data_IF_043049010859
#
_entry.id   IF_043049010859
#
_cell.length_a   1.000
_cell.length_b   1.000
_cell.length_c   1.000
_cell.angle_alpha   90.00
_cell.angle_beta   90.00
_cell.angle_gamma   90.00
#
_symmetry.space_group_name_H-M   'P 1'
#
loop_
_entity.id
_entity.type
_entity.pdbx_description
1 polymer ?
#
# COMPACT_ATOMS: atom_id res chain seq x y z
N UNK A 1 11.28 -23.06 2.80
CA UNK A 1 11.99 -22.19 2.17
C UNK A 1 11.13 -21.20 1.90
N UNK A 2 10.24 -21.08 1.10
CA UNK A 2 9.01 -20.07 0.73
C UNK A 2 8.33 -19.29 1.65
N UNK A 3 7.76 -19.98 2.78
CA UNK A 3 6.83 -19.44 3.84
C UNK A 3 7.95 -18.51 4.52
N UNK A 4 9.05 -18.71 4.64
CA UNK A 4 9.91 -17.81 5.74
C UNK A 4 10.51 -16.22 4.45
N UNK A 5 10.56 -16.69 3.51
CA UNK A 5 10.90 -15.27 2.39
C UNK A 5 9.65 -14.53 2.54
N UNK A 6 8.31 -15.19 2.25
CA UNK A 6 6.86 -14.36 2.87
C UNK A 6 6.82 -13.80 4.05
N UNK A 7 7.35 -13.83 5.29
CA UNK A 7 7.37 -13.72 6.41
C UNK A 7 8.00 -12.11 6.40
N UNK A 8 9.11 -12.34 5.93
CA UNK A 8 10.17 -11.68 5.88
C UNK A 8 10.02 -10.61 4.85
N UNK A 9 9.25 -10.42 3.72
CA UNK A 9 8.33 -9.66 3.36
C UNK A 9 7.42 -9.05 4.01
N UNK A 10 6.18 -9.54 4.68
CA UNK A 10 5.71 -9.05 5.77
C UNK A 10 5.73 -8.22 6.67
N UNK A 11 7.22 -8.49 7.21
CA UNK A 11 7.79 -7.77 8.17
C UNK A 11 8.95 -6.14 7.16
N UNK A 12 8.96 -6.33 6.44
CA UNK A 12 9.14 -5.30 5.64
C UNK A 12 8.09 -4.28 5.37
N UNK A 13 7.18 -4.58 4.84
CA UNK A 13 5.59 -4.24 4.96
C UNK A 13 5.46 -3.11 6.17
N UNK A 14 5.35 -4.09 7.32
CA UNK A 14 4.97 -4.00 8.89
C UNK A 14 6.28 -2.37 8.85
N UNK A 15 7.54 -2.40 8.78
CA UNK A 15 8.57 -1.74 8.80
C UNK A 15 8.26 -0.81 8.02
N UNK A 16 7.45 -0.29 6.70
CA UNK A 16 7.31 0.81 5.78
C UNK A 16 6.02 1.58 6.51
N UNK A 17 5.42 0.32 7.34
CA UNK A 17 4.08 1.01 7.62
C UNK A 17 3.72 1.57 9.05
N UNK A 18 4.97 1.36 9.61
CA UNK A 18 4.94 1.28 11.36
C UNK A 18 4.61 3.03 12.10
N UNK A 19 4.66 4.07 11.38
CA UNK A 19 4.20 5.26 11.77
C UNK A 19 2.45 6.18 10.83
N UNK A 20 2.44 4.87 10.26
CA UNK A 20 1.00 5.48 9.50
C UNK A 20 -0.06 5.38 9.67
N UNK A 21 -1.21 5.52 9.54
CA UNK A 21 -2.70 5.60 10.26
C UNK A 21 -2.94 4.51 9.45
N UNK A 22 -2.67 2.90 9.72
CA UNK A 22 -3.20 2.11 9.06
C UNK A 22 -4.34 1.08 9.62
N UNK A 23 -4.97 0.11 8.63
CA UNK A 23 -5.95 -0.71 9.01
C UNK A 23 -6.20 -2.26 8.00
N UNK A 24 -4.86 -2.81 8.78
CA UNK A 24 -4.69 -4.11 7.87
C UNK A 24 -4.78 -5.18 8.85
N UNK A 25 -5.98 -5.97 8.58
CA UNK A 25 -5.61 -7.33 9.62
C UNK A 25 -4.67 -8.49 9.25
N UNK A 26 -4.41 -9.61 10.26
CA UNK A 26 -3.63 -10.06 10.11
C UNK A 26 -3.90 -11.33 8.83
N UNK A 27 -4.87 -11.45 8.08
CA UNK A 27 -5.20 -11.99 7.37
C UNK A 27 -4.82 -11.33 5.89
N UNK A 28 -4.87 -9.83 5.91
CA UNK A 28 -5.01 -9.49 4.89
C UNK A 28 -3.46 -8.94 4.80
N UNK A 29 -2.25 -8.54 5.97
CA UNK A 29 -0.78 -9.07 5.82
C UNK A 29 -0.73 -10.51 4.87
N UNK A 30 -1.32 -11.27 5.76
CA UNK A 30 -0.97 -12.91 4.54
C UNK A 30 -1.10 -12.77 3.20
N UNK A 31 -1.89 -12.14 2.74
CA UNK A 31 -2.38 -11.44 1.48
C UNK A 31 -1.22 -10.75 0.75
N UNK A 32 -1.10 -9.89 1.67
CA UNK A 32 -0.02 -9.10 1.24
C UNK A 32 1.29 -9.48 0.54
N UNK A 33 1.87 -10.39 1.49
CA UNK A 33 2.79 -11.30 1.62
C UNK A 33 2.93 -12.23 0.70
N UNK A 34 1.55 -12.54 0.43
CA UNK A 34 1.78 -13.82 -1.12
C UNK A 34 1.32 -12.93 -2.72
N UNK A 35 1.25 -11.71 -2.86
CA UNK A 35 1.34 -10.81 -3.99
C UNK A 35 2.13 -9.84 -4.25
N UNK A 36 3.21 -10.16 -3.09
CA UNK A 36 4.77 -9.38 -2.76
C UNK A 36 5.15 -10.67 -3.28
N UNK A 37 5.39 -11.62 -4.04
CA UNK A 37 6.54 -12.54 -4.25
C UNK A 37 7.43 -12.35 -5.45
N UNK A 38 8.37 -12.06 -5.43
CA UNK A 38 9.86 -11.58 -6.16
C UNK A 38 9.90 -10.04 -6.27
N UNK A 39 9.03 -9.22 -5.45
CA UNK A 39 9.26 -7.73 -4.56
C UNK A 39 10.99 -7.85 -3.89
N UNK A 40 11.53 -7.04 -4.43
CA UNK A 40 12.95 -6.74 -3.70
C UNK A 40 12.34 -6.13 -2.73
N UNK A 41 13.02 -5.39 -1.52
CA UNK A 41 13.17 -4.56 -0.49
C UNK A 41 12.83 -2.96 -1.01
N UNK A 42 13.34 -2.56 -2.31
CA UNK A 42 12.80 -1.61 -2.80
C UNK A 42 11.33 -1.28 -3.51
N UNK A 43 11.11 -2.50 -3.75
CA UNK A 43 10.02 -2.45 -4.32
C UNK A 43 8.69 -2.61 -3.67
N UNK A 44 8.81 -3.07 -2.29
CA UNK A 44 8.04 -3.08 -0.80
C UNK A 44 8.03 -1.88 -0.65
N UNK A 45 9.23 -1.23 -0.65
CA UNK A 45 9.41 0.17 -0.05
C UNK A 45 8.15 1.58 -1.15
N UNK A 46 8.81 1.04 -2.21
CA UNK A 46 7.88 2.14 -3.22
C UNK A 46 6.46 1.81 -3.24
N UNK A 47 6.12 -0.08 -3.16
CA UNK A 47 4.92 -0.31 -3.09
C UNK A 47 3.92 0.64 -1.64
N UNK A 48 4.93 0.39 -0.62
CA UNK A 48 4.09 1.12 0.75
C UNK A 48 4.12 2.36 0.48
N UNK A 49 4.81 3.28 0.17
CA UNK A 49 4.28 4.50 0.05
C UNK A 49 3.84 4.76 -1.13
N UNK A 50 3.81 4.28 -2.14
CA UNK A 50 2.22 4.20 -3.16
C UNK A 50 0.81 4.11 -2.44
N UNK A 51 0.67 3.03 -1.39
CA UNK A 51 -0.54 2.69 -1.05
C UNK A 51 -0.96 3.70 -0.07
N UNK A 52 0.36 4.27 1.19
CA UNK A 52 0.01 5.63 1.68
C UNK A 52 -0.26 6.70 1.61
N UNK A 53 -0.05 7.08 0.13
CA UNK A 53 -0.47 8.13 -0.63
C UNK A 53 -1.82 7.86 -1.16
N UNK A 54 -2.65 7.21 -1.40
CA UNK A 54 -4.02 6.41 -2.17
C UNK A 54 -4.70 7.18 -1.08
N UNK A 55 -5.09 7.50 0.04
CA UNK A 55 -6.08 8.22 0.70
C UNK A 55 -5.86 9.41 0.48
N UNK A 56 -4.77 10.43 0.48
CA UNK A 56 -4.63 11.48 0.21
C UNK A 56 -5.12 11.87 -1.15
N UNK A 57 -4.34 11.47 -2.53
CA UNK A 57 -5.17 10.91 -3.70
C UNK A 57 -6.29 10.97 -4.04
N UNK A 58 -6.89 10.25 -2.74
CA UNK A 58 -8.56 10.15 -3.15
C UNK A 58 -9.26 11.55 -2.36
N UNK A 59 -8.94 11.76 -1.62
CA UNK A 59 -9.28 13.43 -0.82
C UNK A 59 -9.24 14.58 -2.07
N UNK A 60 -8.00 14.44 -2.65
CA UNK A 60 -7.24 15.61 -3.73
C UNK A 60 -8.39 15.51 -4.68
N UNK A 61 -9.38 14.33 -5.08
CA UNK A 61 -9.88 14.18 -6.26
C UNK A 61 -11.22 14.19 -5.91
N UNK A 62 -11.74 14.35 -4.79
CA UNK A 62 -13.06 13.97 -4.35
C UNK A 62 -13.97 15.00 -4.43
N UNK A 63 -15.31 14.69 -5.18
CA UNK A 63 -16.40 16.28 -5.47
C UNK A 63 -17.53 15.73 -4.44
N UNK A 64 -17.50 14.79 -4.11
CA UNK A 64 -18.50 14.66 -2.62
C UNK A 64 -17.91 14.09 -1.56
N UNK A 65 -18.71 14.65 -0.71
CA UNK A 65 -18.13 14.39 0.94
C UNK A 65 -19.62 14.53 2.03
N UNK A 66 -18.87 13.20 3.10
CA UNK A 66 -19.78 13.09 4.12
C UNK A 66 -19.59 13.46 5.21
N UNK A 67 -20.67 14.21 6.13
CA UNK A 67 -20.18 14.86 7.14
C UNK A 67 -20.45 14.08 8.32
N UNK A 68 -19.23 13.40 9.22
CA UNK A 68 -19.71 12.20 10.15
C UNK A 68 -19.94 13.22 11.18
N UNK A 69 -20.70 12.26 12.64
CA UNK A 69 -20.01 12.55 13.96
C UNK A 69 -18.88 13.29 14.38
N UNK A 70 -18.94 14.36 15.00
CA UNK A 70 -17.32 15.16 15.33
C UNK A 70 -17.26 16.16 14.60
N UNK A 71 -17.95 16.51 13.54
CA UNK A 71 -17.06 17.64 12.84
C UNK A 71 -16.25 17.20 11.39
N UNK A 72 -16.34 15.74 11.05
CA UNK A 72 -15.33 15.43 10.64
C UNK A 72 -15.89 15.28 8.88
N UNK A 73 -14.81 15.58 7.58
CA UNK A 73 -15.49 15.51 6.55
C UNK A 73 -14.65 14.35 5.75
N UNK A 74 -15.29 13.26 5.07
CA UNK A 74 -14.77 12.14 4.38
C UNK A 74 -15.08 12.60 3.09
N UNK A 75 -14.43 12.16 1.86
CA UNK A 75 -14.99 11.53 0.37
C UNK A 75 -16.31 10.41 0.80
N UNK A 76 -17.13 10.76 0.01
CA UNK A 76 -18.01 9.98 -0.35
C UNK A 76 -18.62 9.58 -1.83
N UNK A 77 -19.29 8.83 -2.29
CA UNK A 77 -19.86 8.12 -3.40
C UNK A 77 -21.15 9.35 -3.71
N UNK A 78 -21.55 9.52 -4.79
CA UNK A 78 -22.65 10.78 -4.92
C UNK A 78 -24.05 10.32 -4.50
N UNK A 79 -23.92 8.79 -4.43
CA UNK A 79 -25.32 8.35 -4.20
C UNK A 79 -25.52 8.30 -3.17
N UNK A 80 -24.48 8.47 -1.30
CA UNK A 80 -24.48 8.18 -0.28
C UNK A 80 -25.32 9.13 0.73
N UNK A 81 -26.23 8.50 1.69
CA UNK A 81 -26.95 9.42 2.45
C UNK A 81 -26.40 10.38 3.28
N UNK A 82 -26.79 11.75 2.89
CA UNK A 82 -25.97 12.92 3.35
C UNK A 82 -24.20 13.41 2.34
N UNK A 83 -24.53 12.99 1.33
CA UNK A 83 -23.72 13.30 0.59
C UNK A 83 -23.69 15.04 0.07
N UNK A 84 -22.66 15.85 0.22
CA UNK A 84 -22.10 17.36 -0.16
C UNK A 84 -21.65 17.22 -1.02
N UNK A 85 -21.75 17.64 -2.26
CA UNK A 85 -21.04 18.02 -3.40
C UNK A 85 -20.77 19.63 -3.40
N UNK A 86 -19.10 19.26 -3.24
CA UNK A 86 -17.75 20.52 -2.67
C UNK A 86 -16.83 19.66 -3.09
N UNK A 87 -15.61 20.98 -3.08
CA UNK A 87 -13.91 20.73 -3.63
C UNK A 87 -13.64 20.67 -2.42
N UNK A 88 -12.22 19.80 -1.85
CA UNK A 88 -11.45 19.92 -0.93
C UNK A 88 -11.14 21.19 -0.46
N UNK A 89 -10.95 22.10 -1.27
CA UNK A 89 -10.61 23.74 -1.21
C UNK A 89 -11.38 24.68 -0.41
N UNK A 90 -12.98 24.12 -0.29
CA UNK A 90 -14.15 24.84 0.29
C UNK A 90 -14.47 24.24 1.35
N UNK A 91 -13.75 23.26 2.45
CA UNK A 91 -13.93 22.40 3.31
C UNK A 91 -12.30 22.93 4.25
N UNK A 92 -12.95 23.11 5.66
CA UNK A 92 -12.05 23.59 6.62
C UNK A 92 -11.25 22.52 7.18
N UNK A 93 -9.40 22.54 6.93
CA UNK A 93 -8.52 22.06 6.55
C UNK A 93 -8.61 21.00 7.69
N UNK A 94 -8.76 21.50 9.04
CA UNK A 94 -8.86 21.01 10.27
C UNK A 94 -9.73 19.64 10.32
N UNK A 95 -10.79 19.94 10.21
CA UNK A 95 -11.88 18.67 10.13
C UNK A 95 -11.70 17.71 8.75
N UNK A 96 -11.09 17.61 7.81
CA UNK A 96 -10.80 17.15 6.80
C UNK A 96 -9.40 15.94 7.11
N UNK A 97 -9.57 14.65 7.46
CA UNK A 97 -9.07 13.79 7.41
C UNK A 97 -8.69 12.70 6.82
N UNK A 98 -7.55 12.16 6.22
CA UNK A 98 -7.68 10.63 5.15
C UNK A 98 -8.03 9.73 5.96
N UNK A 99 -8.78 8.67 4.84
CA UNK A 99 -8.97 7.67 5.75
C UNK A 99 -7.95 6.76 6.09
N UNK A 100 -8.06 5.91 6.87
CA UNK A 100 -6.80 4.65 7.15
C UNK A 100 -6.72 3.98 5.81
N UNK A 101 -5.09 3.60 5.51
CA UNK A 101 -4.89 3.20 4.50
C UNK A 101 -5.75 1.45 4.54
N UNK A 102 -5.69 0.82 3.53
CA UNK A 102 -6.51 -0.09 3.61
C UNK A 102 -5.81 -1.37 2.68
N UNK A 103 -5.99 -2.68 2.24
CA UNK A 103 -5.71 -3.54 1.98
C UNK A 103 -5.89 -3.09 0.96
N UNK A 104 -6.96 -2.74 -0.26
CA UNK A 104 -7.01 -1.77 -1.39
C UNK A 104 -6.59 -1.06 -1.81
N UNK A 105 -5.90 -0.06 -0.72
CA UNK A 105 -4.87 0.94 -1.15
C UNK A 105 -3.42 0.09 -1.39
N UNK A 106 -3.09 -0.72 -1.45
CA UNK A 106 -2.07 -1.39 -1.58
C UNK A 106 -2.33 -2.45 -3.10
N UNK A 107 -3.63 -2.73 -2.71
CA UNK A 107 -3.89 -3.47 -4.25
C UNK A 107 -3.67 -2.43 -5.41
N UNK A 108 -4.36 -1.34 -4.91
CA UNK A 108 -4.49 0.03 -6.32
C UNK A 108 -2.58 0.24 -6.24
N UNK A 109 -1.92 0.22 -5.52
CA UNK A 109 -0.45 0.81 -5.53
C UNK A 109 0.28 -0.55 -5.87
N UNK A 110 -0.07 -1.51 -6.27
CA UNK A 110 0.38 -2.61 -6.84
C UNK A 110 0.33 -2.65 -8.52
N UNK A 111 -0.32 -2.45 -9.18
CA UNK A 111 -0.70 -1.71 -10.33
C UNK A 111 0.38 -0.73 -10.99
N UNK A 112 0.93 0.31 -10.22
CA UNK A 112 1.84 1.18 -10.63
C UNK A 112 3.05 0.87 -10.59
N UNK A 113 3.32 -0.27 -8.60
CA UNK A 113 4.94 -0.50 -8.80
C UNK A 113 4.77 -1.89 -8.43
N UNK A 114 5.34 -2.51 -9.45
CA UNK A 114 5.31 -4.16 -9.82
C UNK A 114 6.20 -4.30 -9.51
N UNK A 115 7.05 -5.33 -9.06
CA UNK A 115 8.16 -6.20 -8.62
C UNK A 115 9.20 -5.61 -10.36
N UNK A 116 10.13 -5.86 -9.66
CA UNK A 116 11.35 -4.79 -10.82
C UNK A 116 12.16 -6.29 -10.85
N UNK A 117 12.33 -7.40 -10.15
CA UNK A 117 12.98 -8.78 -10.57
C UNK A 117 12.19 -9.56 -11.32
N UNK A 118 12.75 -10.26 -12.27
CA UNK A 118 12.10 -11.47 -12.99
C UNK A 118 12.58 -13.13 -12.71
N UNK A 119 11.82 -13.62 -12.80
CA UNK A 119 12.38 -15.08 -12.40
C UNK A 119 13.45 -15.60 -13.54
N UNK A 120 13.35 -15.02 -14.37
CA UNK A 120 14.93 -15.09 -15.09
C UNK A 120 16.27 -14.55 -14.26
N UNK A 121 16.14 -13.70 -14.07
CA UNK A 121 17.10 -12.95 -13.27
C UNK A 121 17.67 -13.45 -11.96
N UNK A 122 16.32 -14.40 -11.49
CA UNK A 122 16.62 -15.12 -10.04
C UNK A 122 17.62 -16.78 -10.21
N UNK A 123 17.23 -17.10 -11.87
CA UNK A 123 18.03 -18.17 -12.13
C UNK A 123 19.61 -18.07 -12.82
N UNK A 124 20.03 -16.92 -12.89
CA UNK A 124 20.80 -16.20 -13.39
C UNK A 124 21.68 -15.60 -12.36
N UNK A 125 21.36 -15.04 -11.44
CA UNK A 125 22.25 -15.17 -9.77
C UNK A 125 22.16 -16.17 -9.04
N UNK A 126 21.42 -17.61 -9.30
CA UNK A 126 21.34 -18.55 -8.86
C UNK A 126 22.65 -19.34 -9.20
N UNK A 127 22.53 -18.81 -10.33
CA UNK A 127 23.93 -20.09 -11.37
C UNK A 127 25.10 -19.14 -11.37
N UNK A 128 25.36 -17.65 -11.02
CA UNK A 128 26.24 -17.15 -10.70
C UNK A 128 26.92 -17.70 -9.28
N UNK A 129 25.82 -17.39 -8.37
CA UNK A 129 26.41 -17.72 -6.97
C UNK A 129 26.57 -19.22 -6.93
N UNK A 130 26.06 -20.25 -7.37
CA UNK A 130 26.94 -21.55 -7.39
C UNK A 130 27.96 -21.84 -8.11
N UNK A 131 28.75 -20.47 -9.28
CA UNK A 131 29.75 -20.86 -10.08
C UNK A 131 31.30 -19.95 -9.15
N UNK A 132 30.67 -19.54 -8.14
CA UNK A 132 31.70 -18.88 -6.98
C UNK A 132 31.82 -19.61 -6.10
N UNK A 133 31.01 -20.06 -5.44
CA UNK A 133 31.05 -21.11 -4.00
C UNK A 133 31.95 -21.96 -3.79
N UNK A 134 32.62 -22.37 -5.40
CA UNK A 134 34.23 -22.87 -5.10
C UNK A 134 35.16 -22.32 -5.35
N UNK A 135 35.26 -20.82 -4.79
CA UNK A 135 36.81 -19.88 -5.03
C UNK A 135 36.25 -18.77 -4.34
N UNK A 136 36.24 -18.93 -3.15
CA UNK A 136 36.17 -17.84 -1.97
C UNK A 136 36.98 -18.19 -0.87
#
# INVERSE_FOLDING_TARGET
MMTKIREARIELLKIHTKDSCINISDEEWQTLGQKTELYSGSDIANLTLGALFQPIREMQNAKYWKHLPGGRFVPCDSNSSGAIQTELKNLPADLVIPKQVQLDDFLKSMKTHSKTISETDLVQFTQFAKSYSQTG
#
